data_IF_240913602624
#
_entry.id   IF_240913602624
#
_cell.length_a   1.000
_cell.length_b   1.000
_cell.length_c   1.000
_cell.angle_alpha   90.00
_cell.angle_beta   90.00
_cell.angle_gamma   90.00
#
_symmetry.space_group_name_H-M   'P 1'
#
loop_
_entity.id
_entity.type
_entity.pdbx_description
1 polymer ?
#
# COMPACT_ATOMS: atom_id res chain seq x y z
N UNK A 1 -8.68 -20.52 21.57
CA UNK A 1 -8.38 -19.03 21.13
C UNK A 1 -7.30 -18.84 20.74
N UNK A 2 -6.54 -18.17 19.59
CA UNK A 2 -5.77 -17.75 18.78
C UNK A 2 -5.22 -16.66 19.83
N UNK A 3 -4.03 -16.52 20.14
CA UNK A 3 -3.00 -15.68 20.60
C UNK A 3 -3.53 -14.06 19.79
N UNK A 4 -3.60 -12.83 20.56
CA UNK A 4 -4.19 -11.30 19.74
C UNK A 4 -2.68 -11.34 18.73
N UNK A 5 -3.17 -10.95 17.43
CA UNK A 5 -2.10 -10.41 16.56
C UNK A 5 -0.72 -10.08 17.69
N UNK A 6 -1.15 -8.68 18.24
CA UNK A 6 -0.07 -7.86 18.78
C UNK A 6 0.49 -8.60 19.76
N UNK A 7 0.46 -9.85 20.28
CA UNK A 7 1.14 -10.51 21.07
C UNK A 7 2.01 -11.28 20.38
N UNK A 8 2.02 -11.42 18.88
CA UNK A 8 3.20 -12.33 18.11
C UNK A 8 4.32 -11.25 18.00
N UNK A 9 5.53 -12.30 17.65
CA UNK A 9 6.77 -11.46 17.95
C UNK A 9 6.95 -10.66 16.12
N UNK A 10 6.37 -10.90 15.68
CA UNK A 10 6.25 -10.91 14.03
C UNK A 10 4.98 -9.10 13.85
N UNK A 11 4.27 -8.95 15.10
CA UNK A 11 3.38 -8.41 15.22
C UNK A 11 3.94 -7.00 15.82
N UNK A 12 5.01 -7.15 16.41
CA UNK A 12 5.37 -5.85 17.12
C UNK A 12 5.31 -4.56 16.23
N UNK A 13 4.90 -3.22 17.00
CA UNK A 13 4.86 -2.24 15.69
C UNK A 13 5.78 -1.40 15.30
N UNK A 14 7.12 -1.84 16.26
CA UNK A 14 8.31 -1.78 15.02
C UNK A 14 8.76 -2.40 13.90
N UNK A 15 8.24 -4.02 14.20
CA UNK A 15 8.25 -4.77 12.65
C UNK A 15 6.92 -4.40 11.66
N UNK A 16 6.14 -4.14 11.57
CA UNK A 16 4.75 -3.16 11.48
C UNK A 16 5.24 -2.23 10.28
N UNK A 17 5.89 -1.06 11.28
CA UNK A 17 6.17 -0.13 10.75
C UNK A 17 7.22 -0.86 9.51
N UNK A 18 8.34 -2.12 9.59
CA UNK A 18 9.46 -2.43 8.62
C UNK A 18 8.55 -2.80 7.74
N UNK A 19 7.56 -3.62 7.55
CA UNK A 19 6.79 -3.84 6.82
C UNK A 19 6.17 -3.06 5.91
N UNK A 20 5.33 -1.88 6.70
CA UNK A 20 4.81 -0.76 5.30
C UNK A 20 5.89 -0.22 4.65
N UNK A 21 6.93 0.04 5.29
CA UNK A 21 8.28 0.48 4.44
C UNK A 21 8.50 0.23 3.64
N UNK A 22 8.20 -1.58 3.72
CA UNK A 22 9.12 -2.35 2.26
C UNK A 22 7.92 -2.18 1.37
N UNK A 23 6.30 -1.91 1.54
CA UNK A 23 5.89 -2.19 0.77
C UNK A 23 4.97 -0.82 -0.02
N UNK A 24 5.93 0.30 0.87
CA UNK A 24 5.86 1.99 0.34
C UNK A 24 7.22 1.95 -0.56
N UNK A 25 8.11 0.91 -0.60
CA UNK A 25 9.23 0.69 -1.49
C UNK A 25 8.97 0.10 -2.66
N UNK A 26 8.34 -1.28 -2.57
CA UNK A 26 8.17 -1.57 -3.72
C UNK A 26 6.99 -1.73 -4.42
N UNK A 27 6.35 -0.53 -4.01
CA UNK A 27 5.36 0.39 -5.38
C UNK A 27 6.01 1.35 -5.89
N UNK A 28 7.60 1.79 -5.57
CA UNK A 28 8.31 2.75 -6.03
C UNK A 28 8.98 1.81 -7.08
N UNK A 29 9.63 0.48 -6.82
CA UNK A 29 10.92 -0.04 -7.40
C UNK A 29 10.29 -1.22 -8.37
N UNK A 30 8.77 -1.07 -8.23
CA UNK A 30 7.77 -2.11 -8.91
C UNK A 30 7.26 -1.40 -10.13
N UNK A 31 6.39 -0.46 -9.49
CA UNK A 31 5.19 0.13 -10.04
C UNK A 31 5.58 0.90 -11.20
N UNK A 32 6.58 1.78 -10.65
CA UNK A 32 7.04 2.91 -11.70
C UNK A 32 8.32 2.45 -12.91
N UNK A 33 8.52 0.99 -12.60
CA UNK A 33 9.16 0.87 -14.10
C UNK A 33 8.55 0.34 -14.97
N UNK A 34 7.27 -0.87 -14.72
CA UNK A 34 5.72 -1.42 -15.00
C UNK A 34 5.10 -0.09 -15.78
N UNK A 35 5.14 0.97 -15.51
CA UNK A 35 4.24 2.39 -16.19
C UNK A 35 5.09 2.58 -16.98
N UNK A 36 6.81 3.40 -17.06
CA UNK A 36 7.38 3.66 -17.82
C UNK A 36 7.31 2.61 -18.87
N UNK A 37 7.49 1.56 -18.97
CA UNK A 37 7.72 0.13 -20.05
C UNK A 37 5.84 0.53 -20.53
N UNK A 38 4.98 0.40 -19.75
CA UNK A 38 3.15 0.87 -20.40
C UNK A 38 3.27 1.89 -21.40
N UNK A 39 3.93 3.19 -20.94
CA UNK A 39 4.13 4.34 -21.79
C UNK A 39 5.11 4.21 -22.99
N UNK A 40 6.08 3.15 -22.09
CA UNK A 40 6.73 3.29 -24.28
C UNK A 40 5.96 2.32 -25.22
N UNK A 41 5.49 1.24 -24.47
CA UNK A 41 4.75 0.32 -25.71
C UNK A 41 3.30 0.03 -25.89
N UNK A 42 2.45 0.70 -25.02
CA UNK A 42 1.36 1.20 -24.72
C UNK A 42 1.05 2.65 -25.63
N UNK A 43 1.14 3.42 -27.07
CA UNK A 43 0.92 4.68 -26.84
C UNK A 43 -0.64 5.04 -26.20
N UNK A 44 -1.65 4.24 -26.88
CA UNK A 44 -2.91 4.68 -26.20
C UNK A 44 -3.04 5.15 -24.82
N UNK A 45 -3.57 6.29 -24.65
CA UNK A 45 -3.74 6.55 -23.05
C UNK A 45 -5.00 5.98 -22.44
N UNK A 46 -6.26 5.72 -23.07
CA UNK A 46 -7.04 4.99 -22.70
C UNK A 46 -6.66 3.62 -22.24
N UNK A 47 -5.41 3.24 -23.23
CA UNK A 47 -5.40 1.99 -22.63
C UNK A 47 -4.86 1.35 -21.74
N UNK A 48 -3.76 2.20 -21.39
CA UNK A 48 -2.87 2.52 -20.22
C UNK A 48 -3.86 2.68 -18.45
N UNK A 49 -5.30 3.30 -19.27
CA UNK A 49 -5.77 3.76 -18.26
C UNK A 49 -6.76 2.45 -17.38
N UNK A 50 -7.03 1.69 -18.55
CA UNK A 50 -7.83 0.69 -18.22
C UNK A 50 -7.14 -0.52 -17.63
N UNK A 51 -5.91 -0.73 -18.03
CA UNK A 51 -5.04 -1.92 -17.62
C UNK A 51 -4.05 -1.16 -16.18
N UNK A 52 -4.14 0.44 -15.85
CA UNK A 52 -4.00 0.79 -14.77
C UNK A 52 -4.59 0.40 -13.76
N UNK A 53 -6.15 0.66 -13.69
CA UNK A 53 -7.44 0.72 -12.56
C UNK A 53 -7.31 -0.67 -11.93
N UNK A 54 -7.38 -1.87 -12.52
CA UNK A 54 -7.16 -2.97 -11.80
C UNK A 54 -5.96 -3.15 -10.64
N UNK A 55 -4.74 -2.46 -10.98
CA UNK A 55 -3.53 -2.51 -10.36
C UNK A 55 -3.99 -1.52 -8.99
N UNK A 56 -4.30 -0.25 -9.13
CA UNK A 56 -4.62 0.41 -8.43
C UNK A 56 -5.79 0.24 -7.06
N UNK A 57 -6.70 -0.36 -7.71
CA UNK A 57 -7.84 -1.16 -7.01
C UNK A 57 -7.24 -2.12 -6.08
N UNK A 58 -6.74 -3.46 -6.71
CA UNK A 58 -5.57 -4.05 -5.35
C UNK A 58 -5.06 -3.25 -4.75
N UNK A 59 -3.96 -2.42 -5.13
CA UNK A 59 -3.00 -1.78 -3.74
C UNK A 59 -4.18 -1.03 -2.84
N UNK A 60 -5.11 -0.03 -3.39
CA UNK A 60 -5.77 0.32 -2.37
C UNK A 60 -6.53 -0.76 -1.55
N UNK A 61 -7.20 -1.56 -1.84
CA UNK A 61 -7.98 -2.48 -1.28
C UNK A 61 -7.01 -3.30 -0.32
N UNK A 62 -5.70 -4.05 -0.81
CA UNK A 62 -4.33 -3.90 0.14
C UNK A 62 -4.37 -3.24 1.72
N UNK A 63 -4.13 -2.07 1.05
CA UNK A 63 -3.56 -1.26 2.08
C UNK A 63 -5.32 -0.87 2.95
N UNK A 64 -6.67 -0.98 2.45
CA UNK A 64 -7.71 -0.64 3.41
C UNK A 64 -7.61 -1.75 4.31
N UNK A 65 -7.46 -3.14 3.58
CA UNK A 65 -7.36 -4.32 4.63
C UNK A 65 -6.30 -3.86 5.56
N UNK A 66 -5.08 -3.85 5.54
CA UNK A 66 -3.73 -3.68 6.68
C UNK A 66 -4.41 -2.26 7.31
N UNK A 67 -5.04 -1.05 7.05
CA UNK A 67 -4.90 -0.06 7.89
C UNK A 67 -6.51 -0.80 8.96
N UNK A 68 -7.60 -0.89 8.38
CA UNK A 68 -8.39 -1.72 9.12
C UNK A 68 -7.57 -3.19 10.42
N UNK A 69 -6.93 -3.51 10.18
CA UNK A 69 -6.48 -4.56 11.09
C UNK A 69 -5.55 -3.57 12.18
N UNK A 70 -4.82 -2.62 11.80
CA UNK A 70 -4.32 -1.88 12.22
C UNK A 70 -4.82 -0.71 13.78
N UNK A 71 -6.13 -0.29 12.58
CA UNK A 71 -7.20 0.44 13.60
C UNK A 71 -7.76 -1.14 15.06
N UNK A 72 -7.71 -1.96 14.60
CA UNK A 72 -8.46 -3.51 15.51
C UNK A 72 -7.32 -3.53 16.69
N UNK A 73 -6.23 -3.58 16.42
CA UNK A 73 -5.48 -4.46 17.00
C UNK A 73 -4.61 -3.54 18.06
N UNK A 74 -4.46 -2.09 17.25
CA UNK A 74 -2.86 -1.30 17.53
C UNK A 74 -3.65 -0.13 18.38
N UNK A 75 -2.88 0.48 19.44
CA UNK A 75 -3.25 1.98 20.02
C UNK A 75 -3.06 2.98 19.09
N UNK A 76 -3.62 3.95 19.37
CA UNK A 76 -3.66 5.32 18.45
C UNK A 76 -1.82 5.94 18.30
N UNK A 77 -1.32 5.39 19.32
CA UNK A 77 -0.01 6.04 19.50
C UNK A 77 1.13 4.81 18.78
N UNK A 78 0.65 3.33 18.91
CA UNK A 78 1.57 2.68 18.51
C UNK A 78 1.13 2.66 16.53
N UNK A 79 -0.47 3.00 16.07
CA UNK A 79 -0.80 3.56 15.02
C UNK A 79 0.52 4.71 14.83
N UNK A 80 0.70 5.64 15.15
CA UNK A 80 1.11 6.23 15.11
C UNK A 80 2.80 6.27 14.72
N UNK A 81 3.38 5.29 15.56
CA UNK A 81 4.83 4.77 15.30
C UNK A 81 4.81 4.31 14.08
N UNK A 82 3.82 3.43 13.40
CA UNK A 82 3.73 2.35 12.44
C UNK A 82 3.46 3.49 10.89
N UNK A 83 3.38 4.84 11.49
CA UNK A 83 3.01 5.99 10.14
C UNK A 83 2.80 5.22 8.70
N UNK A 84 1.70 4.69 8.48
CA UNK A 84 1.36 4.37 7.66
C UNK A 84 0.25 5.18 6.66
N UNK A 85 0.60 5.27 5.50
CA UNK A 85 0.12 6.56 4.60
C UNK A 85 -1.83 6.54 4.35
N UNK A 86 -2.08 7.23 4.62
CA UNK A 86 -3.58 7.62 4.19
C UNK A 86 -4.03 6.93 3.43
N UNK A 87 -5.06 6.21 3.37
CA UNK A 87 -5.80 5.66 1.88
C UNK A 87 -6.20 7.30 0.91
N UNK A 88 -6.41 8.04 1.04
CA UNK A 88 -6.62 9.10 0.50
C UNK A 88 -5.31 9.53 -0.02
N UNK A 89 -4.48 9.91 0.85
CA UNK A 89 -3.21 10.21 0.09
C UNK A 89 -2.56 8.95 -0.95
N UNK A 90 -2.69 8.02 -0.34
CA UNK A 90 -2.42 6.82 -1.55
C UNK A 90 -2.76 6.89 -2.63
N UNK A 91 -4.40 7.07 -2.94
CA UNK A 91 -5.09 7.19 -3.97
C UNK A 91 -4.63 8.19 -4.69
N UNK A 92 -4.32 9.34 -4.21
CA UNK A 92 -3.92 10.80 -5.11
C UNK A 92 -2.18 10.39 -5.48
N UNK A 93 -1.22 9.70 -4.68
CA UNK A 93 -0.26 9.47 -4.94
C UNK A 93 -0.32 8.60 -6.39
N UNK A 94 -1.22 7.34 -6.28
CA UNK A 94 -0.98 6.72 -7.58
C UNK A 94 -1.83 7.23 -8.62
N UNK A 95 -3.01 8.68 -8.45
CA UNK A 95 -3.78 8.97 -9.78
C UNK A 95 -2.55 10.05 -10.38
N UNK A 96 -1.72 10.78 -9.62
CA UNK A 96 -0.33 11.46 -9.95
C UNK A 96 0.48 10.53 -11.33
N UNK A 97 -0.09 9.47 -10.95
CA UNK A 97 1.01 8.18 -11.89
C UNK A 97 0.61 7.90 -13.60
N UNK A 98 -0.55 7.94 -13.85
CA UNK A 98 -1.03 8.41 -14.79
C UNK A 98 -0.60 9.11 -15.92
#
# INVERSE_FOLDING_TARGET
>A
MAKPLKEQAFATPDKVAELVQKVYAAIQQELLPILAKMKLYLQNPSTRTILFKPIKTNIVEAHTQVESLLKAEYSAEEQANINMISIQDLQTQLDNLL
#
